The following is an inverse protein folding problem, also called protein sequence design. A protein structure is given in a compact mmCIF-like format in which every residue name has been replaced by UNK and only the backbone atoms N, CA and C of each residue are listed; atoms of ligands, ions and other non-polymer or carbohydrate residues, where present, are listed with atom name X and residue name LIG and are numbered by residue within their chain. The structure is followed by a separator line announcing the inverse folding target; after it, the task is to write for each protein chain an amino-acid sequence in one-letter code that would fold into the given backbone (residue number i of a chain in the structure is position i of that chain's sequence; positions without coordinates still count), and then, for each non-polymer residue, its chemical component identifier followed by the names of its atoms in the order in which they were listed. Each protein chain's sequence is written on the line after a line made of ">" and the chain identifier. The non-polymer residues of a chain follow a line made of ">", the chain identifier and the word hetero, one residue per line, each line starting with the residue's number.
data_IF_786865777475
#
_entry.id   IF_786865777475
#
_cell.length_a   1.000
_cell.length_b   1.000
_cell.length_c   1.000
_cell.angle_alpha   90.00
_cell.angle_beta   90.00
_cell.angle_gamma   90.00
#
_symmetry.space_group_name_H-M   'P 1'
#
loop_
_entity.id
_entity.type
_entity.pdbx_description
1 polymer ?
#
# COMPACT_ATOMS: atom_id res chain seq x y z
N UNK A 1 32.46 -26.69 4.10
CA UNK A 1 33.02 -25.71 4.49
C UNK A 1 34.07 -24.84 3.79
N UNK A 2 33.38 -23.90 3.01
CA UNK A 2 34.21 -23.05 2.01
C UNK A 2 34.00 -22.13 2.19
N UNK A 3 34.49 -21.21 2.55
CA UNK A 3 34.63 -19.70 3.09
C UNK A 3 34.74 -18.64 1.62
N UNK A 4 33.56 -18.06 1.18
CA UNK A 4 33.15 -17.51 0.29
C UNK A 4 33.78 -16.01 0.95
N UNK A 5 35.53 -15.09 0.82
CA UNK A 5 35.09 -14.04 1.01
C UNK A 5 34.65 -12.94 0.47
N UNK A 6 34.36 -12.15 1.57
CA UNK A 6 33.21 -10.80 1.72
C UNK A 6 33.80 -9.54 1.54
N UNK A 7 34.94 -9.59 0.46
CA UNK A 7 35.55 -8.22 0.24
C UNK A 7 35.73 -7.38 -0.91
N UNK A 8 34.08 -7.83 -1.65
CA UNK A 8 34.16 -7.07 -2.82
C UNK A 8 32.46 -6.32 -2.90
N UNK A 9 31.93 -6.38 -1.89
CA UNK A 9 30.85 -5.72 -1.89
C UNK A 9 30.33 -4.65 -2.15
N UNK A 10 30.08 -3.39 -3.00
CA UNK A 10 29.36 -2.23 -3.44
C UNK A 10 28.33 -2.04 -2.09
N UNK A 11 28.44 -0.35 -1.81
CA UNK A 11 27.34 -0.61 -0.97
C UNK A 11 25.98 -0.46 -0.99
N UNK A 12 25.79 -0.70 -2.62
CA UNK A 12 24.63 -0.55 -3.41
C UNK A 12 24.43 -2.49 -3.64
N UNK A 13 25.12 -2.95 -3.33
CA UNK A 13 24.56 -4.95 -3.09
C UNK A 13 25.45 -5.05 -4.43
N UNK A 14 26.55 -4.94 -5.48
CA UNK A 14 26.73 -5.83 -6.64
C UNK A 14 27.94 -6.34 -6.21
N UNK A 15 27.54 -7.39 -7.04
CA UNK A 15 28.82 -8.68 -6.97
C UNK A 15 29.32 -8.67 -8.44
N UNK A 16 30.81 -7.77 -8.61
CA UNK A 16 31.46 -7.96 -9.55
C UNK A 16 31.41 -9.31 -10.97
N UNK A 17 30.54 -9.59 -11.65
CA UNK A 17 30.96 -10.84 -12.62
C UNK A 17 32.07 -10.76 -13.38
N UNK A 18 31.91 -11.79 -14.12
CA UNK A 18 32.97 -11.50 -15.39
C UNK A 18 32.91 -10.21 -16.26
N UNK A 19 33.96 -9.40 -16.65
CA UNK A 19 34.20 -8.47 -17.44
C UNK A 19 33.20 -7.71 -18.25
N UNK A 20 32.31 -7.19 -17.97
CA UNK A 20 30.65 -7.27 -18.66
C UNK A 20 29.35 -7.25 -17.87
N UNK A 21 29.72 -8.07 -16.94
CA UNK A 21 28.32 -8.42 -16.52
C UNK A 21 28.32 -7.90 -15.14
N UNK A 22 26.86 -7.86 -14.65
CA UNK A 22 26.89 -7.50 -13.05
C UNK A 22 25.59 -8.40 -12.18
N UNK A 23 26.00 -9.65 -11.26
CA UNK A 23 24.59 -9.67 -10.17
C UNK A 23 23.85 -8.74 -9.57
N UNK A 24 22.77 -8.44 -9.50
CA UNK A 24 21.85 -7.68 -8.61
C UNK A 24 21.18 -8.56 -8.22
N UNK A 25 20.54 -8.63 -6.93
CA UNK A 25 19.74 -9.02 -5.87
C UNK A 25 18.45 -8.03 -5.85
N UNK A 26 17.31 -8.38 -6.53
CA UNK A 26 16.18 -7.36 -6.20
C UNK A 26 15.71 -7.27 -4.63
N UNK A 27 15.69 -6.28 -4.01
CA UNK A 27 15.18 -5.73 -2.70
C UNK A 27 13.81 -6.32 -2.56
N UNK A 28 13.13 -6.29 -3.35
CA UNK A 28 11.90 -6.60 -2.93
C UNK A 28 11.41 -8.15 -2.58
N UNK A 29 11.51 -8.58 -3.84
CA UNK A 29 11.01 -10.21 -4.39
C UNK A 29 12.28 -11.60 -3.89
N UNK A 30 13.90 -11.00 -3.74
CA UNK A 30 15.25 -11.23 -3.73
C UNK A 30 16.16 -12.11 -4.67
N UNK A 31 14.80 -11.82 -5.91
CA UNK A 31 15.47 -12.80 -7.26
C UNK A 31 17.06 -12.31 -7.82
N UNK A 32 17.95 -13.29 -8.01
CA UNK A 32 18.73 -12.77 -8.56
C UNK A 32 18.63 -12.66 -10.06
N UNK A 33 19.54 -11.24 -10.46
CA UNK A 33 19.57 -10.97 -12.00
C UNK A 33 20.87 -10.79 -12.29
N UNK A 34 21.09 -11.57 -13.46
CA UNK A 34 22.53 -11.13 -14.12
C UNK A 34 21.81 -10.31 -15.73
N UNK A 35 22.67 -9.32 -15.27
CA UNK A 35 22.39 -7.81 -16.19
C UNK A 35 24.11 -7.57 -17.01
N UNK A 36 23.26 -6.99 -18.21
CA UNK A 36 24.65 -6.71 -18.92
C UNK A 36 24.71 -5.03 -18.10
N UNK A 37 26.28 -4.93 -17.93
CA UNK A 37 26.88 -3.64 -17.11
C UNK A 37 26.96 -1.93 -17.82
N UNK A 38 26.93 -2.80 -18.77
CA UNK A 38 26.90 -1.63 -20.21
C UNK A 38 25.08 -0.92 -20.51
N UNK A 39 24.78 -2.03 -20.99
CA UNK A 39 23.26 -1.56 -21.46
C UNK A 39 21.88 -1.52 -20.47
N UNK A 40 22.30 -2.43 -19.40
CA UNK A 40 21.78 -2.53 -18.05
C UNK A 40 19.86 -3.85 -18.24
N UNK A 41 20.61 -4.48 -19.64
CA UNK A 41 19.85 -5.55 -19.87
C UNK A 41 19.90 -6.51 -19.02
N UNK A 42 18.75 -7.30 -18.81
CA UNK A 42 18.71 -8.54 -17.88
C UNK A 42 19.31 -9.57 -18.72
N UNK A 43 19.86 -10.47 -18.72
CA UNK A 43 20.28 -11.53 -19.14
C UNK A 43 20.01 -13.20 -18.91
N UNK A 44 19.93 -13.46 -17.49
CA UNK A 44 19.78 -14.03 -16.90
C UNK A 44 18.44 -14.02 -15.36
N UNK A 45 17.18 -14.52 -15.18
CA UNK A 45 16.70 -14.17 -13.86
C UNK A 45 16.78 -15.74 -13.17
N UNK A 46 17.28 -15.66 -12.00
CA UNK A 46 16.89 -16.69 -11.34
C UNK A 46 15.89 -16.59 -9.85
N UNK A 47 14.82 -16.61 -10.67
CA UNK A 47 13.77 -16.80 -9.42
C UNK A 47 13.83 -17.94 -8.71
N UNK A 48 13.77 -17.60 -7.32
CA UNK A 48 13.53 -18.25 -6.40
C UNK A 48 11.98 -19.04 -6.49
N UNK A 49 11.41 -20.09 -7.37
CA UNK A 49 10.20 -21.02 -7.41
C UNK A 49 9.75 -21.05 -6.03
N UNK A 50 8.16 -19.86 -5.30
CA UNK A 50 7.80 -20.07 -4.51
C UNK A 50 7.51 -21.79 -3.92
N UNK A 51 7.13 -22.21 -3.03
CA UNK A 51 6.67 -23.53 -3.05
C UNK A 51 5.65 -23.43 -3.43
N UNK A 52 4.92 -24.43 -4.70
CA UNK A 52 3.51 -24.36 -4.99
C UNK A 52 2.74 -24.16 -3.95
N UNK A 53 1.60 -23.71 -4.01
CA UNK A 53 0.75 -23.50 -3.25
C UNK A 53 -0.18 -24.50 -3.19
N UNK A 54 -0.57 -25.03 -2.23
CA UNK A 54 -2.16 -26.00 -2.09
C UNK A 54 -3.35 -25.21 -2.67
N UNK A 55 -4.00 -25.69 -3.51
CA UNK A 55 -4.98 -25.59 -3.78
C UNK A 55 -6.57 -25.20 -2.40
N UNK A 56 -6.37 -25.64 -1.60
CA UNK A 56 -6.97 -25.16 -0.75
C UNK A 56 -6.41 -24.37 -0.03
N UNK A 57 -5.29 -24.18 0.07
CA UNK A 57 -4.28 -22.60 1.04
C UNK A 57 -5.12 -21.57 0.36
N UNK A 58 -5.09 -21.20 -0.91
CA UNK A 58 -5.69 -20.61 -1.72
C UNK A 58 -6.98 -20.17 -1.90
N UNK A 59 -8.05 -20.81 -1.47
CA UNK A 59 -9.23 -20.76 -1.22
C UNK A 59 -9.69 -20.67 0.59
N UNK A 60 -9.07 -20.57 1.25
CA UNK A 60 -8.90 -20.13 2.70
C UNK A 60 -8.38 -18.87 2.37
N UNK A 61 -7.42 -18.42 1.81
CA UNK A 61 -6.94 -16.79 1.57
C UNK A 61 -7.66 -16.17 0.96
N UNK A 62 -8.83 -16.82 -0.12
CA UNK A 62 -9.44 -16.07 -0.74
C UNK A 62 -11.12 -15.58 0.04
N UNK A 63 -11.24 -16.67 0.93
CA UNK A 63 -12.30 -16.79 1.80
C UNK A 63 -11.61 -15.27 3.07
N UNK A 64 -10.64 -15.96 3.75
CA UNK A 64 -10.45 -14.67 4.67
C UNK A 64 -10.40 -13.12 4.05
N UNK A 65 -9.99 -12.93 2.97
CA UNK A 65 -10.32 -11.85 2.45
C UNK A 65 -11.31 -11.42 1.83
N UNK A 66 -12.35 -12.11 1.46
CA UNK A 66 -13.85 -11.75 1.21
C UNK A 66 -14.10 -11.34 3.15
N UNK A 67 -14.41 -12.09 3.90
CA UNK A 67 -14.38 -11.84 4.93
C UNK A 67 -14.02 -10.06 5.79
N UNK A 68 -13.05 -9.81 5.45
CA UNK A 68 -12.38 -8.99 5.73
C UNK A 68 -12.72 -7.76 4.86
N UNK A 69 -12.66 -8.04 3.90
CA UNK A 69 -13.63 -6.67 2.72
C UNK A 69 -14.98 -6.37 3.02
N UNK A 70 -15.58 -7.25 3.65
CA UNK A 70 -17.00 -7.26 4.10
C UNK A 70 -16.95 -6.67 5.24
N UNK A 71 -16.10 -6.82 6.49
CA UNK A 71 -16.23 -5.84 7.75
C UNK A 71 -15.57 -4.71 7.10
N UNK A 72 -15.01 -4.34 6.48
CA UNK A 72 -14.58 -2.92 5.82
C UNK A 72 -15.55 -2.65 5.65
N UNK A 73 -15.85 -2.84 4.78
CA UNK A 73 -17.37 -2.11 3.90
C UNK A 73 -18.49 -1.87 5.17
N UNK A 74 -18.40 -2.52 5.47
CA UNK A 74 -20.04 -2.28 6.69
C UNK A 74 -19.89 -0.88 7.72
N UNK A 75 -18.75 -1.53 8.38
CA UNK A 75 -17.78 -0.61 9.00
C UNK A 75 -17.42 1.13 8.32
N UNK A 76 -17.31 1.45 6.97
CA UNK A 76 -17.46 2.32 6.18
C UNK A 76 -18.86 2.75 6.20
N UNK A 77 -20.15 2.00 5.56
CA UNK A 77 -21.38 2.20 5.41
C UNK A 77 -21.47 2.75 7.10
N UNK A 78 -22.23 1.90 8.19
CA UNK A 78 -22.32 2.00 8.57
C UNK A 78 -21.63 3.80 9.64
N UNK A 79 -20.51 4.35 9.64
CA UNK A 79 -19.79 5.20 9.43
C UNK A 79 -20.81 6.95 8.43
N UNK A 80 -20.89 6.13 7.42
CA UNK A 80 -21.22 7.13 6.33
C UNK A 80 -22.93 7.62 6.74
N UNK A 81 -23.61 6.48 7.47
CA UNK A 81 -25.18 7.19 7.97
C UNK A 81 -25.06 7.87 9.29
N UNK A 82 -24.09 7.17 10.02
CA UNK A 82 -23.87 7.96 11.31
C UNK A 82 -23.62 9.42 11.34
N UNK A 83 -22.63 9.41 10.37
CA UNK A 83 -21.84 11.08 10.10
C UNK A 83 -23.36 11.70 9.06
N UNK A 84 -24.31 11.19 8.27
CA UNK A 84 -25.19 11.79 7.49
C UNK A 84 -26.22 12.18 8.51
N UNK A 85 -26.70 11.31 9.71
CA UNK A 85 -27.69 11.44 10.71
C UNK A 85 -27.54 12.69 11.91
N UNK A 86 -26.00 12.69 12.13
CA UNK A 86 -25.02 13.82 12.73
C UNK A 86 -25.42 15.47 12.16
N UNK A 87 -24.80 14.85 10.90
CA UNK A 87 -25.16 16.19 9.83
C UNK A 87 -26.66 16.93 9.62
N UNK A 88 -27.64 16.18 9.70
CA UNK A 88 -28.75 16.16 9.45
C UNK A 88 -29.44 16.96 10.74
N UNK A 89 -28.95 16.13 12.18
CA UNK A 89 -29.72 16.95 13.48
C UNK A 89 -29.08 18.34 13.77
N UNK A 90 -27.45 19.07 13.13
CA UNK A 90 -26.92 20.05 13.22
C UNK A 90 -27.15 21.04 12.36
N UNK A 91 -28.12 20.25 11.23
CA UNK A 91 -29.13 21.45 10.84
C UNK A 91 -30.35 21.80 10.41
N UNK A 92 -30.73 20.95 11.58
CA UNK A 92 -32.18 20.89 11.53
C UNK A 92 -32.20 21.76 12.68
N UNK A 93 -31.06 21.54 14.08
CA UNK A 93 -30.62 23.05 15.11
C UNK A 93 -30.37 24.30 14.48
N UNK A 94 -29.49 24.57 13.88
CA UNK A 94 -29.47 25.56 12.72
C UNK A 94 -30.51 26.31 12.24
N UNK A 95 -31.24 25.60 11.48
CA UNK A 95 -32.70 26.51 11.13
C UNK A 95 -33.16 26.72 12.12
N UNK A 96 -33.93 25.80 13.20
CA UNK A 96 -34.46 26.53 14.23
C UNK A 96 -33.84 27.96 15.04
N UNK A 97 -32.62 27.85 15.29
CA UNK A 97 -31.97 28.98 15.55
C UNK A 97 -31.73 30.08 14.50
N UNK A 98 -31.46 30.12 13.56
CA UNK A 98 -31.75 30.95 12.70
C UNK A 98 -33.37 31.99 12.38
N UNK A 99 -34.62 31.14 12.99
CA UNK A 99 -35.53 31.51 12.59
C UNK A 99 -36.01 31.69 14.36
N UNK A 100 -35.33 31.85 15.30
CA UNK A 100 -35.54 32.42 17.03
C UNK A 100 -35.10 33.67 16.57
N UNK A 101 -33.02 33.57 15.72
CA UNK A 101 -32.62 35.00 15.69
C UNK A 101 -32.28 35.24 14.36
N UNK A 102 -33.07 35.88 13.39
CA UNK A 102 -33.14 35.98 12.08
C UNK A 102 -31.68 37.14 11.55
N UNK A 103 -31.38 38.30 12.97
CA UNK A 103 -30.92 38.95 12.21
C UNK A 103 -29.39 38.54 12.78
N UNK A 104 -28.83 37.78 13.21
CA UNK A 104 -27.31 37.29 13.30
C UNK A 104 -26.76 36.15 12.59
N UNK A 105 -26.64 37.13 10.94
CA UNK A 105 -25.68 36.16 9.95
C UNK A 105 -24.65 34.94 10.60
N UNK A 106 -24.71 34.45 10.94
CA UNK A 106 -23.37 33.14 10.89
C UNK A 106 -22.07 33.68 10.04
N UNK A 107 -21.48 33.74 10.68
CA UNK A 107 -20.35 34.45 10.18
C UNK A 107 -19.46 32.95 9.35
N UNK A 108 -19.23 33.51 7.89
CA UNK A 108 -18.38 32.68 6.94
C UNK A 108 -17.52 32.56 7.32
N UNK A 109 -16.98 31.08 7.49
CA UNK A 109 -15.46 30.55 7.67
C UNK A 109 -14.22 30.74 6.61
N UNK A 110 -14.90 31.52 5.62
CA UNK A 110 -13.81 31.81 4.44
C UNK A 110 -13.29 33.12 4.78
N UNK A 111 -14.39 34.21 5.44
CA UNK A 111 -13.94 35.23 5.68
C UNK A 111 -12.94 35.60 7.08
N UNK A 112 -12.19 34.67 7.02
CA UNK A 112 -10.96 34.56 8.23
C UNK A 112 -9.86 33.99 7.87
N UNK A 113 -9.27 35.30 7.34
CA UNK A 113 -7.84 35.64 6.64
C UNK A 113 -7.55 35.99 7.76
#
# INVERSE_FOLDING_TARGET
>A
MSSGNRKDADPQGRIAGSMGEVEVVCPNCKTRLLADAATGVVLREDRKKEPARSFEKILEEDRARREASDELFGKALASERDQKDLLQRKFEKALEKAAEEPDTKPRNPFDMD
#
